data_IF_650830672224
#
_entry.id   IF_650830672224
#
_cell.length_a   1.000
_cell.length_b   1.000
_cell.length_c   1.000
_cell.angle_alpha   90.00
_cell.angle_beta   90.00
_cell.angle_gamma   90.00
#
_symmetry.space_group_name_H-M   'P 1'
#
loop_
_entity.id
_entity.type
_entity.pdbx_description
1 polymer ?
#
# COMPACT_ATOMS: atom_id res chain seq x y z
N UNK A 1 -3.07 11.18 1.58
CA UNK A 1 -4.38 10.72 1.44
C UNK A 1 -5.45 11.28 0.57
N UNK A 2 -5.95 12.96 1.09
CA UNK A 2 -6.72 13.42 0.70
C UNK A 2 -7.25 13.80 -0.80
N UNK A 3 -6.06 13.63 -1.82
CA UNK A 3 -6.37 13.92 -3.03
C UNK A 3 -6.98 12.55 -3.56
N UNK A 4 -5.98 11.53 -3.36
CA UNK A 4 -6.67 10.38 -3.62
C UNK A 4 -7.74 9.99 -3.79
N UNK A 5 -8.35 9.99 -1.98
CA UNK A 5 -10.14 10.11 -1.38
C UNK A 5 -10.62 10.40 -2.35
N UNK A 6 -10.64 12.30 -3.07
CA UNK A 6 -11.40 12.61 -3.31
C UNK A 6 -12.10 12.69 -4.77
N UNK A 7 -10.97 11.84 -5.79
CA UNK A 7 -10.89 11.09 -6.58
C UNK A 7 -11.97 9.81 -6.49
N UNK A 8 -11.48 9.19 -5.74
CA UNK A 8 -12.09 7.94 -5.53
C UNK A 8 -11.05 6.42 -6.20
N UNK A 9 -9.68 6.70 -5.92
CA UNK A 9 -8.60 6.09 -5.37
C UNK A 9 -8.89 5.09 -4.62
N UNK A 10 -8.10 3.97 -4.81
CA UNK A 10 -8.04 3.27 -3.68
C UNK A 10 -6.69 3.63 -2.71
N UNK A 11 -6.66 3.28 -1.62
CA UNK A 11 -5.56 3.97 -0.67
C UNK A 11 -5.44 2.58 0.33
N UNK A 12 -6.49 1.67 0.55
CA UNK A 12 -6.18 0.21 1.14
C UNK A 12 -6.04 -1.05 0.46
N UNK A 13 -5.38 -1.97 0.48
CA UNK A 13 -5.15 -2.88 0.27
C UNK A 13 -6.75 -3.67 0.33
N UNK A 14 -7.68 -3.53 1.29
CA UNK A 14 -9.30 -3.86 1.13
C UNK A 14 -9.60 -3.06 0.07
N UNK A 15 -9.30 -1.98 0.10
CA UNK A 15 -10.22 -1.10 -1.33
C UNK A 15 -10.15 -2.16 -2.62
N UNK A 16 -9.05 -2.24 -2.96
CA UNK A 16 -8.31 -3.09 -3.87
C UNK A 16 -8.57 -4.85 -4.00
N UNK A 17 -9.23 -5.15 -3.15
CA UNK A 17 -10.06 -6.87 -2.35
C UNK A 17 -9.06 -7.68 -1.90
N UNK A 18 -7.88 -7.05 -1.37
CA UNK A 18 -6.80 -7.29 -0.67
C UNK A 18 -6.98 -7.46 1.05
N UNK A 19 -8.24 -7.62 1.32
CA UNK A 19 -8.49 -6.85 2.82
C UNK A 19 -7.62 -8.08 3.45
N UNK A 20 -7.52 -9.59 3.58
CA UNK A 20 -7.17 -10.52 4.34
C UNK A 20 -5.90 -10.97 2.95
N UNK A 21 -4.91 -10.07 2.91
CA UNK A 21 -3.87 -10.63 2.25
C UNK A 21 -2.98 -10.77 3.09
N UNK A 22 -2.27 -12.25 2.99
CA UNK A 22 -1.35 -12.64 3.73
C UNK A 22 0.58 -12.39 3.75
N UNK A 23 0.94 -12.54 4.67
CA UNK A 23 2.16 -12.50 4.90
C UNK A 23 2.73 -12.89 3.20
N UNK A 24 2.75 -14.60 2.93
CA UNK A 24 3.40 -14.89 1.91
C UNK A 24 2.83 -14.14 0.45
N UNK A 25 1.69 -13.77 0.72
CA UNK A 25 1.24 -12.93 -0.81
C UNK A 25 1.85 -11.68 -0.86
N UNK A 26 2.10 -11.03 0.31
CA UNK A 26 2.74 -9.98 0.17
C UNK A 26 4.61 -10.26 -0.13
N UNK A 27 4.89 -11.12 0.59
CA UNK A 27 6.19 -11.58 0.25
C UNK A 27 6.16 -11.83 -1.38
N UNK A 28 5.19 -12.41 -2.04
CA UNK A 28 5.55 -12.81 -3.72
C UNK A 28 5.14 -11.66 -4.48
N UNK A 29 4.15 -10.86 -4.12
CA UNK A 29 4.44 -9.38 -4.64
C UNK A 29 5.49 -8.97 -4.77
N UNK A 30 6.31 -8.28 -3.19
CA UNK A 30 7.21 -7.68 -2.90
C UNK A 30 8.68 -8.45 -4.00
N UNK A 31 8.69 -9.76 -4.26
CA UNK A 31 9.92 -10.59 -4.88
C UNK A 31 9.81 -9.97 -6.55
N UNK A 32 8.40 -10.20 -6.74
CA UNK A 32 7.76 -9.75 -8.40
C UNK A 32 8.12 -8.54 -8.95
N UNK A 33 8.05 -7.41 -7.52
CA UNK A 33 8.06 -5.96 -7.81
C UNK A 33 9.76 -5.81 -7.99
N UNK A 34 10.73 -6.34 -7.11
CA UNK A 34 11.94 -6.14 -7.31
C UNK A 34 12.86 -7.17 -8.22
N UNK A 35 11.78 -7.83 -8.93
CA UNK A 35 12.64 -8.96 -10.41
C UNK A 35 13.40 -7.82 -11.39
N UNK A 36 14.48 -8.53 -11.52
CA UNK A 36 15.54 -7.96 -12.54
C UNK A 36 14.76 -7.41 -13.92
N UNK A 37 14.80 -6.28 -14.07
CA UNK A 37 14.91 -5.77 -15.57
C UNK A 37 13.33 -5.08 -14.87
N UNK A 38 12.73 -4.94 -13.61
CA UNK A 38 11.53 -3.69 -13.15
C UNK A 38 11.82 -2.60 -13.22
N UNK A 39 11.24 -0.81 -13.07
CA UNK A 39 11.19 -0.11 -12.78
C UNK A 39 11.82 0.64 -11.68
N UNK A 40 11.59 -0.03 -10.87
CA UNK A 40 11.78 -0.15 -9.25
C UNK A 40 13.21 0.36 -9.08
N UNK A 41 14.25 -0.46 -10.08
CA UNK A 41 15.64 -0.27 -9.90
C UNK A 41 15.92 1.28 -10.25
N UNK A 42 15.02 1.68 -11.00
CA UNK A 42 15.03 3.58 -11.16
C UNK A 42 15.18 4.52 -10.21
N UNK A 43 15.34 4.05 -8.69
CA UNK A 43 15.10 4.16 -7.12
C UNK A 43 16.89 4.96 -7.34
N UNK A 44 16.99 6.05 -6.44
CA UNK A 44 18.37 6.50 -6.35
C UNK A 44 18.89 5.74 -4.92
N UNK A 45 18.42 4.57 -4.74
CA UNK A 45 18.95 3.49 -3.88
C UNK A 45 18.16 2.23 -4.32
N UNK A 46 18.92 1.32 -3.50
CA UNK A 46 18.77 -0.36 -3.52
C UNK A 46 17.70 -0.37 -2.87
N UNK A 47 16.33 -1.29 -4.10
CA UNK A 47 15.25 -1.34 -3.28
C UNK A 47 15.15 -3.37 -2.96
N UNK A 48 15.22 -3.67 -1.75
CA UNK A 48 14.98 -5.08 -1.44
C UNK A 48 13.80 -5.35 -1.01
N UNK A 49 12.90 -6.78 -1.30
CA UNK A 49 11.74 -6.85 -1.57
C UNK A 49 11.33 -6.68 -0.04
N UNK A 50 12.19 -6.88 1.14
CA UNK A 50 11.23 -6.88 2.09
C UNK A 50 11.01 -5.61 2.50
N UNK A 51 11.88 -4.54 1.73
CA UNK A 51 11.12 -3.13 1.97
C UNK A 51 9.96 -2.70 1.31
N UNK A 52 9.34 -3.78 0.04
CA UNK A 52 8.27 -3.31 -0.53
C UNK A 52 7.55 -3.82 0.31
N UNK A 53 7.27 -4.87 1.00
CA UNK A 53 6.80 -5.63 2.46
C UNK A 53 5.98 -4.46 3.07
N UNK A 54 7.13 -4.16 3.50
CA UNK A 54 6.89 -2.90 4.72
C UNK A 54 6.18 -1.42 4.50
N UNK A 55 6.60 -1.36 3.06
CA UNK A 55 6.31 -0.09 2.47
C UNK A 55 5.11 -0.36 1.98
N UNK A 56 4.08 -1.51 1.29
CA UNK A 56 3.10 -1.79 1.33
C UNK A 56 2.09 -2.16 2.61
N UNK A 57 2.20 -2.25 3.82
CA UNK A 57 2.10 -2.32 5.47
C UNK A 57 1.82 -1.40 5.03
N UNK A 58 2.99 -0.25 5.49
CA UNK A 58 2.91 1.05 6.51
C UNK A 58 1.77 2.02 5.06
N UNK A 59 1.44 1.63 4.02
CA UNK A 59 0.79 2.78 3.40
C UNK A 59 -0.66 2.19 3.15
N UNK A 60 -0.91 1.10 3.29
CA UNK A 60 -2.61 0.23 3.87
C UNK A 60 -3.09 0.62 4.94
N UNK A 61 -2.05 0.74 6.02
CA UNK A 61 -2.43 1.27 7.64
C UNK A 61 -2.32 2.64 7.85
N UNK A 62 -1.76 3.48 7.22
CA UNK A 62 -1.71 5.22 6.95
C UNK A 62 -3.60 5.17 6.30
N UNK A 63 -3.69 4.11 5.04
CA UNK A 63 -5.08 4.14 4.09
C UNK A 63 -6.24 4.20 5.82
N UNK A 64 -6.02 3.22 6.20
CA UNK A 64 -7.19 3.00 7.08
C UNK A 64 -6.99 3.74 8.31
N UNK A 65 -5.99 4.24 8.79
CA UNK A 65 -6.23 5.76 9.66
C UNK A 65 -6.91 6.53 9.01
N UNK A 66 -6.49 7.08 7.87
CA UNK A 66 -7.17 7.92 7.02
C UNK A 66 -9.11 7.73 7.15
N UNK A 67 -9.11 6.98 6.41
CA UNK A 67 -10.54 6.41 6.41
C UNK A 67 -11.28 6.40 8.25
N UNK A 68 -10.35 6.15 9.50
CA UNK A 68 -11.24 5.77 10.27
C UNK A 68 -11.52 7.45 10.91
N UNK A 69 -10.10 8.27 10.55
CA UNK A 69 -10.43 9.56 11.36
C UNK A 69 -11.88 10.34 10.54
N UNK A 70 -11.86 10.24 8.97
CA UNK A 70 -12.96 10.76 8.31
C UNK A 70 -13.92 10.15 8.45
N UNK A 71 -14.11 8.77 8.98
CA UNK A 71 -15.20 8.01 9.42
C UNK A 71 -16.02 8.85 10.80
N UNK A 72 -15.21 9.20 11.63
CA UNK A 72 -15.56 9.84 12.79
C UNK A 72 -16.09 11.31 12.62
N UNK A 73 -14.76 12.57 11.90
CA UNK A 73 -15.45 13.82 11.81
C UNK A 73 -16.60 14.00 10.79
N UNK A 74 -17.10 12.69 10.05
CA UNK A 74 -18.59 13.11 9.29
C UNK A 74 -19.35 12.83 10.10
N UNK A 75 -19.45 12.48 11.30
CA UNK A 75 -20.57 11.73 12.18
C UNK A 75 -20.73 12.51 13.30
N UNK A 76 -20.15 13.70 13.16
CA UNK A 76 -20.29 15.19 14.63
C UNK A 76 -20.38 16.57 13.95
#
# INVERSE_FOLDING_TARGET
>A
MDFATKVKLPTTLAAIGLAEATGELLDRIAARSTADGETIHNEPFPVEPRLVVEAIRDADALGREWEQWHRVTAVG
#
